data_IF_531722583895
#
_entry.id   IF_531722583895
#
_cell.length_a   1.000
_cell.length_b   1.000
_cell.length_c   1.000
_cell.angle_alpha   90.00
_cell.angle_beta   90.00
_cell.angle_gamma   90.00
#
_symmetry.space_group_name_H-M   'P 1'
#
loop_
_entity.id
_entity.type
_entity.pdbx_description
1 polymer ?
#
# COMPACT_ATOMS: atom_id res chain seq x y z
N UNK A 1 9.70 -20.54 -15.27
CA UNK A 1 8.38 -19.59 -15.04
C UNK A 1 8.98 -17.92 -15.00
N UNK A 2 9.02 -17.56 -16.61
CA UNK A 2 9.39 -17.09 -17.11
C UNK A 2 9.57 -15.58 -16.32
N UNK A 3 8.23 -15.07 -16.24
CA UNK A 3 7.96 -13.32 -15.79
C UNK A 3 8.11 -13.40 -14.21
N UNK A 4 9.28 -13.43 -13.93
CA UNK A 4 9.14 -13.09 -12.42
C UNK A 4 8.33 -11.71 -11.38
N UNK A 5 8.38 -10.89 -12.47
CA UNK A 5 8.08 -9.65 -11.98
C UNK A 5 6.74 -9.60 -11.95
N UNK A 6 6.06 -10.34 -13.30
CA UNK A 6 4.43 -10.34 -12.90
C UNK A 6 3.89 -11.19 -11.71
N UNK A 7 4.70 -12.32 -11.53
CA UNK A 7 4.38 -13.33 -10.06
C UNK A 7 4.49 -12.09 -9.10
N UNK A 8 5.76 -11.51 -8.86
CA UNK A 8 5.70 -10.67 -7.56
C UNK A 8 4.54 -9.76 -7.40
N UNK A 9 4.37 -9.09 -8.53
CA UNK A 9 3.19 -7.98 -8.77
C UNK A 9 1.23 -8.42 -8.52
N UNK A 10 1.81 -9.90 -8.31
CA UNK A 10 0.44 -10.38 -8.50
C UNK A 10 0.29 -10.62 -6.73
N UNK A 11 1.34 -11.65 -6.26
CA UNK A 11 1.38 -11.80 -4.80
C UNK A 11 1.51 -10.30 -4.04
N UNK A 12 2.18 -9.27 -4.23
CA UNK A 12 2.11 -7.94 -3.36
C UNK A 12 0.76 -7.75 -2.82
N UNK A 13 -0.56 -7.81 -3.71
CA UNK A 13 -1.43 -7.25 -2.75
C UNK A 13 -2.02 -8.66 -1.98
N UNK A 14 -1.53 -9.61 -1.52
CA UNK A 14 -1.43 -10.19 -0.76
C UNK A 14 -1.24 -9.84 0.58
N UNK A 15 0.02 -9.12 0.50
CA UNK A 15 0.25 -8.71 2.06
C UNK A 15 -0.98 -7.49 2.52
N UNK A 16 -1.39 -6.36 2.33
CA UNK A 16 -2.96 -5.49 2.32
C UNK A 16 -3.18 -6.20 2.79
N UNK A 17 -4.18 -7.56 2.20
CA UNK A 17 -5.44 -8.41 2.31
C UNK A 17 -5.25 -8.84 3.85
N UNK A 18 -3.92 -9.76 4.01
CA UNK A 18 -3.41 -9.76 5.50
C UNK A 18 -3.74 -8.93 6.40
N UNK A 19 -2.97 -8.11 6.34
CA UNK A 19 -2.92 -6.49 6.95
C UNK A 19 -4.07 -6.45 7.87
N UNK A 20 -5.25 -6.17 6.65
CA UNK A 20 -6.49 -6.24 6.64
C UNK A 20 -7.37 -7.18 7.93
N UNK A 21 -7.45 -8.82 7.35
CA UNK A 21 -7.66 -9.29 7.88
C UNK A 21 -7.29 -9.42 9.63
N UNK A 22 -5.94 -8.90 9.97
CA UNK A 22 -5.23 -8.69 10.90
C UNK A 22 -6.03 -7.50 11.89
N UNK A 23 -6.52 -6.48 11.46
CA UNK A 23 -7.31 -5.55 11.62
C UNK A 23 -8.79 -6.06 11.95
N UNK A 24 -9.60 -6.36 11.32
CA UNK A 24 -10.70 -6.99 11.12
C UNK A 24 -11.44 -7.93 12.28
N UNK A 25 -9.80 -8.80 12.45
CA UNK A 25 -9.81 -9.58 13.87
C UNK A 25 -10.02 -9.22 15.27
N UNK A 26 -8.76 -7.91 15.15
CA UNK A 26 -8.92 -6.93 16.40
C UNK A 26 -10.30 -6.23 16.33
N UNK A 27 -10.90 -5.52 15.82
CA UNK A 27 -12.18 -5.10 15.52
C UNK A 27 -13.11 -6.18 16.50
N UNK A 28 -13.56 -7.15 15.79
CA UNK A 28 -14.14 -8.51 16.20
C UNK A 28 -13.86 -8.99 17.66
N UNK A 29 -12.63 -7.99 18.70
CA UNK A 29 -12.33 -8.53 19.45
C UNK A 29 -11.50 -9.93 20.07
N UNK A 30 -11.54 -10.18 18.87
CA UNK A 30 -10.88 -11.75 18.94
C UNK A 30 -8.82 -12.22 18.82
N UNK A 31 -8.47 -10.60 18.63
CA UNK A 31 -7.01 -10.69 18.82
C UNK A 31 -6.54 -9.32 19.82
N UNK A 32 -5.77 -9.63 20.53
CA UNK A 32 -5.18 -8.74 21.52
C UNK A 32 -4.25 -7.61 20.98
N UNK A 33 -4.51 -6.12 21.67
CA UNK A 33 -3.76 -5.17 20.74
C UNK A 33 -1.79 -5.32 20.49
N UNK A 34 -1.34 -6.37 21.03
CA UNK A 34 0.63 -6.34 20.97
C UNK A 34 0.92 -7.48 20.63
N UNK A 35 -0.46 -8.55 20.07
CA UNK A 35 -0.29 -9.83 18.80
C UNK A 35 -0.77 -8.97 17.61
N UNK A 36 -1.41 -8.08 17.58
CA UNK A 36 -2.06 -7.70 16.21
C UNK A 36 -0.67 -6.62 15.72
N UNK A 37 0.21 -6.04 16.88
CA UNK A 37 1.34 -5.24 16.48
C UNK A 37 2.33 -6.03 15.80
N UNK A 38 2.81 -7.41 16.68
CA UNK A 38 3.63 -8.26 16.03
C UNK A 38 3.27 -8.86 14.39
N UNK A 39 1.60 -9.14 14.57
CA UNK A 39 1.59 -9.29 13.31
C UNK A 39 1.92 -8.63 12.60
N UNK A 40 1.60 -7.57 12.55
CA UNK A 40 2.25 -6.27 11.49
C UNK A 40 3.78 -5.70 11.14
N UNK A 41 4.18 -6.43 11.98
CA UNK A 41 5.37 -6.43 11.94
C UNK A 41 6.11 -7.59 10.86
N UNK A 42 5.78 -8.78 11.38
CA UNK A 42 5.46 -9.73 10.49
C UNK A 42 5.16 -9.69 9.08
N UNK A 43 3.99 -8.71 8.71
CA UNK A 43 3.86 -8.75 7.57
C UNK A 43 4.84 -7.80 6.93
N UNK A 44 5.23 -6.56 7.21
CA UNK A 44 5.44 -5.67 7.44
C UNK A 44 7.09 -6.29 6.33
N UNK A 45 7.69 -6.81 7.67
CA UNK A 45 8.90 -7.67 7.44
C UNK A 45 8.72 -8.43 6.14
N UNK A 46 8.28 -9.41 6.24
CA UNK A 46 7.99 -10.30 4.82
C UNK A 46 7.74 -9.39 3.35
N UNK A 47 6.45 -8.46 3.69
CA UNK A 47 6.63 -7.74 2.09
C UNK A 47 7.57 -7.05 1.73
N UNK A 48 9.01 -6.70 2.44
CA UNK A 48 9.93 -6.39 2.09
C UNK A 48 10.84 -7.12 1.43
N UNK A 49 11.13 -8.17 2.46
CA UNK A 49 11.95 -9.58 2.00
C UNK A 49 11.79 -10.35 0.70
N UNK A 50 10.44 -10.59 0.81
CA UNK A 50 10.21 -11.12 -0.38
C UNK A 50 10.46 -10.78 -1.89
N UNK A 51 10.59 -9.42 -2.06
CA UNK A 51 11.25 -9.05 -3.65
C UNK A 51 12.65 -8.84 -3.61
N UNK A 52 13.01 -8.66 -1.99
CA UNK A 52 14.48 -8.92 -2.72
C UNK A 52 15.05 -10.75 -2.39
N UNK A 53 14.11 -11.32 -2.38
CA UNK A 53 14.86 -12.98 -2.22
C UNK A 53 14.59 -13.24 -3.80
N UNK A 54 13.06 -12.85 -4.09
CA UNK A 54 12.84 -13.08 -5.07
C UNK A 54 13.92 -12.34 -6.51
N UNK A 55 14.53 -11.64 -6.51
CA UNK A 55 15.28 -10.29 -7.36
C UNK A 55 16.94 -11.32 -6.98
N UNK A 56 17.25 -11.37 -5.82
CA UNK A 56 18.59 -12.92 -6.08
C UNK A 56 18.56 -13.99 -6.60
N UNK A 57 17.05 -14.79 -6.41
CA UNK A 57 16.76 -15.97 -6.80
C UNK A 57 16.85 -15.83 -8.36
N UNK A 58 16.09 -14.81 -8.75
CA UNK A 58 15.87 -15.10 -10.29
C UNK A 58 16.71 -14.06 -10.59
N UNK A 59 18.05 -13.91 -11.77
CA UNK A 59 18.70 -13.25 -12.26
C UNK A 59 17.67 -12.49 -13.48
N UNK A 60 17.84 -11.12 -12.79
CA UNK A 60 16.29 -10.09 -13.03
C UNK A 60 17.19 -9.20 -14.24
N UNK A 61 16.79 -8.94 -14.89
CA UNK A 61 17.25 -7.50 -15.56
C UNK A 61 17.25 -6.44 -14.96
N UNK A 62 18.32 -5.72 -14.98
CA UNK A 62 18.58 -4.27 -13.88
C UNK A 62 17.18 -3.29 -13.93
N UNK A 63 16.84 -3.43 -14.98
CA UNK A 63 15.49 -2.13 -14.93
C UNK A 63 14.51 -2.69 -14.08
N UNK A 64 13.84 -4.31 -14.11
CA UNK A 64 12.82 -5.18 -14.01
C UNK A 64 13.03 -5.07 -12.37
N UNK A 65 13.96 -5.40 -12.03
CA UNK A 65 14.64 -5.68 -10.47
C UNK A 65 14.27 -4.12 -9.71
N UNK A 66 14.87 -2.45 -10.62
CA UNK A 66 14.29 -1.45 -10.29
C UNK A 66 12.66 -1.33 -10.17
N UNK A 67 12.16 -1.78 -11.00
CA UNK A 67 10.68 -1.31 -10.97
C UNK A 67 10.41 -2.24 -9.84
N UNK A 68 10.34 -3.41 -9.42
CA UNK A 68 10.06 -4.65 -8.17
C UNK A 68 10.35 -3.70 -6.86
N UNK A 69 11.72 -3.35 -7.10
CA UNK A 69 11.92 -2.30 -5.62
C UNK A 69 11.36 -1.37 -5.19
N UNK A 70 10.93 -0.81 -6.23
CA UNK A 70 9.87 0.77 -6.30
C UNK A 70 8.21 0.22 -5.49
N UNK A 71 7.84 -0.90 -6.33
CA UNK A 71 6.49 -0.94 -6.17
C UNK A 71 6.96 -1.77 -4.63
N UNK A 72 7.59 -2.65 -4.42
CA UNK A 72 7.23 -3.16 -3.05
C UNK A 72 7.75 -2.08 -2.32
N UNK A 73 8.70 -1.47 -2.31
CA UNK A 73 8.65 0.57 -1.23
C UNK A 73 7.39 0.87 -1.26
N UNK A 74 6.53 1.36 -2.59
CA UNK A 74 5.25 1.61 -1.81
C UNK A 74 4.40 0.82 -1.39
N UNK A 75 4.57 -0.61 -1.34
CA UNK A 75 3.08 -1.39 -0.62
C UNK A 75 3.67 -1.49 0.57
N UNK A 76 5.19 -1.65 1.00
CA UNK A 76 5.46 -1.34 2.38
C UNK A 76 5.19 -0.20 3.01
N UNK A 77 5.06 0.91 2.37
CA UNK A 77 4.86 2.40 3.05
C UNK A 77 3.55 2.29 3.62
N UNK A 78 3.02 2.05 2.59
CA UNK A 78 1.33 1.89 2.83
C UNK A 78 0.97 0.90 4.09
N UNK A 79 1.43 -0.17 3.83
CA UNK A 79 1.18 -1.15 5.09
C UNK A 79 1.85 -0.85 6.29
N UNK A 80 3.03 0.07 6.38
CA UNK A 80 3.43 0.69 7.38
C UNK A 80 2.65 1.52 7.95
N UNK A 81 2.51 2.50 7.20
CA UNK A 81 1.09 3.77 7.31
C UNK A 81 -0.22 3.19 7.53
N UNK A 82 -1.13 2.31 7.02
CA UNK A 82 -2.29 1.54 7.73
C UNK A 82 -2.09 0.81 9.08
N UNK A 83 -0.84 -0.23 9.24
CA UNK A 83 -0.46 -0.43 10.57
C UNK A 83 -0.58 0.88 11.74
N UNK A 84 0.53 1.67 11.32
CA UNK A 84 -0.06 3.16 12.62
C UNK A 84 -1.00 3.49 12.79
N UNK A 85 -1.99 4.37 11.38
CA UNK A 85 -2.85 5.02 11.87
C UNK A 85 -4.00 4.38 11.94
N UNK A 86 -4.13 2.76 12.11
CA UNK A 86 -4.96 1.71 13.08
C UNK A 86 -4.63 1.46 14.68
N UNK A 87 -3.18 1.77 14.88
CA UNK A 87 -2.48 1.36 15.99
C UNK A 87 -3.11 2.93 16.98
N UNK A 88 -3.25 4.07 16.18
CA UNK A 88 -3.44 5.10 16.94
C UNK A 88 -4.93 5.00 17.21
N UNK A 89 -5.73 4.89 16.07
CA UNK A 89 -6.94 5.17 16.16
C UNK A 89 -7.97 3.56 16.97
N UNK A 90 -6.82 3.18 17.40
CA UNK A 90 -7.58 1.94 18.59
C UNK A 90 -7.12 2.90 19.78
N UNK A 91 -5.83 2.91 20.15
CA UNK A 91 -5.42 3.57 21.30
C UNK A 91 -6.42 4.96 21.45
N UNK A 92 -7.02 5.67 20.39
CA UNK A 92 -8.20 6.92 20.91
C UNK A 92 -9.71 6.16 21.47
N UNK A 93 -9.67 4.93 20.68
CA UNK A 93 -10.80 4.20 20.91
C UNK A 93 -10.99 3.98 22.47
N UNK A 94 -9.82 3.49 22.82
CA UNK A 94 -9.67 3.10 24.16
C UNK A 94 -10.07 3.76 24.98
N UNK A 95 -9.25 5.30 25.05
CA UNK A 95 -9.43 6.24 25.75
C UNK A 95 -10.51 6.67 25.95
N UNK A 96 -11.34 6.67 24.71
CA UNK A 96 -12.96 7.21 24.77
C UNK A 96 -14.28 6.14 25.41
N UNK A 97 -13.47 5.15 25.49
CA UNK A 97 -14.67 3.98 25.83
C UNK A 97 -14.59 4.29 27.89
N UNK A 98 -13.77 5.14 28.29
CA UNK A 98 -13.67 5.53 29.72
C UNK A 98 -14.41 6.88 30.06
N UNK A 99 -14.38 7.43 29.04
CA UNK A 99 -14.89 8.65 29.30
C UNK A 99 -16.61 9.45 28.84
N UNK A 100 -16.92 9.00 27.89
CA UNK A 100 -18.42 9.17 27.75
C UNK A 100 -19.04 8.67 26.14
N UNK A 101 -20.29 7.48 26.61
CA UNK A 101 -21.08 6.75 25.98
C UNK A 101 -21.62 7.47 24.62
N UNK A 102 -21.16 6.85 23.25
CA UNK A 102 -22.19 6.99 22.40
C UNK A 102 -21.51 7.54 21.25
N UNK A 103 -21.03 8.73 21.14
CA UNK A 103 -21.04 9.38 19.84
C UNK A 103 -19.48 9.15 18.97
N UNK A 104 -18.74 8.31 19.53
CA UNK A 104 -17.41 7.98 19.26
C UNK A 104 -17.46 6.21 18.61
N UNK A 105 -18.15 5.74 18.96
CA UNK A 105 -17.96 4.35 18.26
C UNK A 105 -18.38 4.10 17.18
N UNK A 106 -18.44 4.85 16.06
CA UNK A 106 -18.47 5.19 14.75
C UNK A 106 -17.04 5.28 14.12
N UNK A 107 -16.23 5.39 15.11
CA UNK A 107 -14.74 6.00 14.27
C UNK A 107 -14.08 5.61 13.70
N UNK A 108 -13.79 3.69 14.46
CA UNK A 108 -13.10 2.93 14.60
C UNK A 108 -13.51 1.77 13.52
N UNK A 109 -14.25 1.90 12.26
CA UNK A 109 -14.84 1.05 11.19
C UNK A 109 -13.53 0.85 10.15
N UNK A 110 -12.84 -0.35 10.16
CA UNK A 110 -11.86 -0.66 9.14
C UNK A 110 -12.44 -1.41 7.98
N UNK A 111 -13.04 -0.71 6.51
CA UNK A 111 -13.90 -0.75 5.51
C UNK A 111 -12.63 -1.63 4.31
N UNK A 112 -13.19 -2.86 3.43
CA UNK A 112 -11.85 -3.32 2.95
C UNK A 112 -12.18 -2.36 1.65
N UNK A 113 -13.54 -1.43 1.39
CA UNK A 113 -13.49 -0.62 0.21
C UNK A 113 -12.39 0.33 0.24
N UNK A 114 -12.02 1.04 1.77
CA UNK A 114 -10.94 2.28 1.93
C UNK A 114 -10.02 1.96 1.81
N UNK A 115 -9.34 0.35 2.13
CA UNK A 115 -7.99 -0.14 2.39
C UNK A 115 -8.08 -0.17 0.22
N UNK A 116 -9.25 -1.07 -0.51
CA UNK A 116 -8.77 -0.99 -1.64
C UNK A 116 -8.86 0.33 -2.70
N UNK A 117 -9.52 1.01 -1.63
CA UNK A 117 -9.25 2.39 -2.79
C UNK A 117 -7.85 3.12 -2.03
N UNK A 118 -7.34 2.84 -0.89
CA UNK A 118 -6.13 3.60 -0.35
C UNK A 118 -4.96 2.64 -1.15
N UNK A 119 -4.51 2.08 -1.68
CA UNK A 119 -4.11 0.94 -2.35
C UNK A 119 -3.61 1.36 -3.91
N UNK A 120 -5.18 2.16 -4.23
CA UNK A 120 -5.08 2.47 -5.74
C UNK A 120 -4.55 4.15 -5.38
N UNK A 121 -4.87 4.84 -4.29
CA UNK A 121 -4.93 6.26 -4.31
C UNK A 121 -3.15 6.58 -4.23
N UNK A 122 -3.08 7.74 -4.55
CA UNK A 122 -1.48 7.77 -4.79
C UNK A 122 -1.39 8.81 -3.91
N UNK A 123 -1.13 8.14 -2.21
CA UNK A 123 -0.89 8.40 -1.30
C UNK A 123 -0.43 7.53 -0.95
N UNK A 124 0.40 7.71 0.31
CA UNK A 124 1.62 6.80 1.28
C UNK A 124 0.54 7.11 2.33
N UNK A 125 -0.17 7.71 2.79
CA UNK A 125 0.08 7.65 4.49
C UNK A 125 -1.86 7.62 4.50
N UNK A 126 -2.07 6.22 5.14
CA UNK A 126 -3.92 6.12 5.68
C UNK A 126 -4.45 6.57 6.07
N UNK A 127 -5.86 7.11 5.41
CA UNK A 127 -6.53 7.73 6.38
C UNK A 127 -7.78 6.88 5.84
N UNK A 128 -8.87 6.97 6.99
CA UNK A 128 -9.95 6.15 7.74
C UNK A 128 -10.81 6.89 6.13
N UNK A 129 -10.93 8.25 6.28
CA UNK A 129 -11.92 8.89 4.92
C UNK A 129 -10.44 10.23 3.87
N UNK A 130 -10.61 9.99 3.09
CA UNK A 130 -9.82 10.53 2.31
C UNK A 130 -11.11 11.93 1.32
N UNK A 131 -10.42 12.88 1.64
CA UNK A 131 -11.29 13.66 0.50
C UNK A 131 -11.39 13.57 -0.85
N UNK A 132 -12.74 13.86 -1.04
CA UNK A 132 -12.90 13.50 -2.67
C UNK A 132 -13.41 14.40 -3.04
N UNK A 133 -13.02 14.49 -4.74
CA UNK A 133 -13.11 16.38 -5.95
C UNK A 133 -14.71 15.58 -5.90
N UNK A 134 -15.73 16.36 -6.13
CA UNK A 134 -16.94 16.72 -6.47
C UNK A 134 -17.27 16.08 -7.77
N UNK A 135 -15.89 16.18 -9.10
CA UNK A 135 -15.91 15.77 -10.35
C UNK A 135 -15.04 15.25 -11.37
N UNK A 136 -14.96 14.89 -11.69
CA UNK A 136 -13.60 14.19 -12.39
C UNK A 136 -13.30 14.86 -13.75
N UNK A 137 -12.49 15.72 -14.23
CA UNK A 137 -11.91 16.06 -14.58
C UNK A 137 -11.18 15.27 -15.83
N UNK A 138 -11.94 14.68 -16.66
CA UNK A 138 -11.64 13.83 -17.98
C UNK A 138 -10.75 14.37 -18.57
N UNK A 139 -10.51 15.38 -19.39
CA UNK A 139 -9.51 15.80 -20.03
C UNK A 139 -8.39 16.45 -19.72
N UNK A 140 -8.33 16.60 -18.03
CA UNK A 140 -7.14 16.74 -17.65
C UNK A 140 -6.65 15.67 -16.97
N UNK A 141 -7.01 14.07 -16.95
CA UNK A 141 -7.47 13.13 -16.67
C UNK A 141 -5.96 12.20 -17.99
N UNK A 142 -6.90 12.67 -19.08
CA UNK A 142 -6.15 12.02 -20.23
C UNK A 142 -5.26 12.58 -21.08
N UNK A 143 -5.16 14.06 -20.33
CA UNK A 143 -3.68 14.69 -20.89
C UNK A 143 -2.45 14.37 -20.34
N UNK A 144 -2.76 13.60 -18.81
CA UNK A 144 -1.54 12.68 -18.05
C UNK A 144 -0.61 12.03 -18.63
N UNK A 145 -1.25 11.27 -19.16
CA UNK A 145 -0.71 10.06 -20.17
C UNK A 145 0.09 10.01 -20.82
N UNK A 146 -0.58 10.91 -21.97
CA UNK A 146 -0.09 11.71 -22.93
C UNK A 146 1.40 12.22 -22.85
N UNK A 147 1.43 13.12 -21.49
CA UNK A 147 2.58 13.73 -21.29
C UNK A 147 3.60 12.84 -20.93
N UNK A 148 3.29 11.52 -20.22
CA UNK A 148 4.47 10.74 -19.62
C UNK A 148 4.87 9.95 -20.92
N UNK A 149 4.08 9.55 -21.87
CA UNK A 149 4.31 8.86 -22.81
C UNK A 149 5.67 9.24 -24.01
N UNK A 150 5.17 10.90 -23.98
CA UNK A 150 5.77 11.93 -24.39
C UNK A 150 7.34 11.98 -24.38
N UNK A 151 7.55 12.12 -22.78
CA UNK A 151 8.17 12.28 -21.91
C UNK A 151 9.42 10.91 -21.85
N UNK A 152 8.74 9.67 -21.39
CA UNK A 152 9.33 8.72 -21.35
C UNK A 152 10.03 8.21 -23.19
N UNK A 153 9.01 8.60 -23.87
CA UNK A 153 9.91 7.82 -25.07
C UNK A 153 10.82 8.74 -25.63
N UNK A 154 11.01 10.25 -25.26
CA UNK A 154 12.12 11.21 -25.47
C UNK A 154 13.44 10.88 -24.79
N UNK A 155 12.94 10.27 -23.26
CA UNK A 155 14.41 9.50 -22.44
C UNK A 155 15.17 8.65 -22.91
N UNK A 156 14.37 7.73 -23.46
CA UNK A 156 14.53 6.85 -24.86
C UNK A 156 15.43 6.93 -25.42
N UNK A 157 14.87 7.99 -26.37
CA UNK A 157 15.31 8.37 -27.48
C UNK A 157 17.08 8.92 -27.15
N UNK A 158 17.31 9.96 -25.88
CA UNK A 158 18.23 10.69 -25.64
C UNK A 158 19.55 9.32 -24.96
N UNK A 159 18.20 8.59 -24.60
CA UNK A 159 19.48 7.30 -24.27
C UNK A 159 20.13 6.37 -24.71
N UNK A 160 19.20 5.90 -26.31
CA UNK A 160 19.66 5.40 -27.11
C UNK A 160 21.42 6.32 -28.32
N UNK A 161 21.22 7.62 -28.38
CA UNK A 161 21.45 8.69 -28.85
C UNK A 161 23.33 9.06 -27.89
N UNK A 162 23.24 8.74 -26.42
CA UNK A 162 24.14 9.27 -26.26
C UNK A 162 25.11 8.61 -25.07
N UNK A 163 24.22 7.16 -25.10
CA UNK A 163 24.76 5.83 -24.42
C UNK A 163 25.19 4.85 -25.02
N UNK A 164 24.20 4.62 -25.75
CA UNK A 164 24.68 3.72 -26.93
C UNK A 164 25.51 4.41 -28.20
#
# INVERSE_FOLDING_TARGET
MDWPVLMCCLSLPVFPIAAFLVEKLVQMKRITDPVAVTLHIIITTTAILYPVLVILGCDSAFPSGVTLMLFACIVWLKLVSFAHSNYDMRALAKSLDTGDTSSIAYAYEVSFKSLVYFMVAPTLCYQLSYPRSAYIRKGWVVRQPIKLIIFTGFMGFIIEQYIN
#
